data_IF_705217347551
#
_entry.id   IF_705217347551
#
_cell.length_a   1.000
_cell.length_b   1.000
_cell.length_c   1.000
_cell.angle_alpha   90.00
_cell.angle_beta   90.00
_cell.angle_gamma   90.00
#
_symmetry.space_group_name_H-M   'P 1'
#
loop_
_entity.id
_entity.type
_entity.pdbx_description
1 polymer ?
#
# COMPACT_ATOMS: atom_id res chain seq x y z
N UNK A 1 -16.83 -31.81 2.52
CA UNK A 1 -15.54 -31.57 3.56
C UNK A 1 -16.08 -30.75 4.31
N UNK A 2 -16.66 -31.04 5.41
CA UNK A 2 -17.65 -29.78 6.94
C UNK A 2 -15.97 -29.38 7.41
N UNK A 3 -15.31 -28.16 6.80
CA UNK A 3 -14.16 -27.72 7.66
C UNK A 3 -14.54 -27.66 9.10
N UNK A 4 -14.00 -27.82 9.88
CA UNK A 4 -13.98 -28.24 11.58
C UNK A 4 -14.40 -27.08 11.79
N UNK A 5 -14.92 -27.32 13.30
CA UNK A 5 -15.98 -26.19 14.03
C UNK A 5 -14.78 -25.09 14.84
N UNK A 6 -13.48 -24.97 14.78
CA UNK A 6 -12.17 -23.73 15.16
C UNK A 6 -11.72 -23.37 13.46
N UNK A 7 -12.24 -23.11 12.95
CA UNK A 7 -11.66 -21.75 11.79
C UNK A 7 -11.11 -20.86 12.79
N UNK A 8 -9.68 -20.96 12.71
CA UNK A 8 -9.01 -19.74 12.83
C UNK A 8 -9.76 -18.42 12.09
N UNK A 9 -9.91 -17.32 12.91
CA UNK A 9 -10.08 -15.82 12.13
C UNK A 9 -8.85 -15.27 11.46
N UNK A 10 -8.64 -15.15 10.37
CA UNK A 10 -8.23 -15.08 9.29
C UNK A 10 -8.68 -13.61 8.75
N UNK A 11 -7.64 -12.50 8.44
CA UNK A 11 -7.91 -11.36 8.02
C UNK A 11 -6.72 -10.66 6.81
N UNK A 12 -7.10 -9.99 5.84
CA UNK A 12 -6.61 -9.84 4.99
C UNK A 12 -6.20 -8.59 4.96
N UNK A 13 -4.77 -8.21 5.53
CA UNK A 13 -3.90 -6.84 5.63
C UNK A 13 -3.41 -6.51 3.97
N UNK A 14 -3.24 -5.87 3.63
CA UNK A 14 -2.41 -5.41 2.20
C UNK A 14 -1.98 -4.19 1.55
N UNK A 15 -1.39 -3.48 0.49
CA UNK A 15 -1.27 -2.60 0.06
C UNK A 15 -1.25 -2.59 -1.52
N UNK A 16 -1.75 -1.91 -2.46
CA UNK A 16 -2.03 -1.29 -3.78
C UNK A 16 -1.52 0.15 -4.28
N UNK A 17 -0.48 0.14 -4.83
CA UNK A 17 -0.79 1.33 -5.73
C UNK A 17 -1.82 1.45 -6.78
N UNK A 18 -2.61 2.81 -7.27
CA UNK A 18 -3.79 2.80 -7.80
C UNK A 18 -3.28 3.62 -9.09
N UNK A 19 -2.01 3.71 -9.18
CA UNK A 19 -1.78 4.41 -10.50
C UNK A 19 -2.52 5.76 -11.27
N UNK A 20 -1.71 6.33 -9.89
CA UNK A 20 -2.68 7.98 -10.37
C UNK A 20 -4.33 8.34 -10.39
N UNK A 21 -4.83 8.00 -9.63
CA UNK A 21 -6.42 7.97 -9.60
C UNK A 21 -7.07 9.02 -9.07
N UNK A 22 -6.89 9.77 -10.04
CA UNK A 22 -7.77 11.33 -10.09
C UNK A 22 -8.82 11.18 -10.47
N UNK A 23 -10.14 12.15 -10.18
CA UNK A 23 -11.24 12.33 -10.51
C UNK A 23 -10.51 12.98 -11.30
N UNK A 24 -11.72 13.52 -12.33
CA UNK A 24 -11.81 14.19 -13.52
C UNK A 24 -12.18 15.12 -13.97
N UNK A 25 -12.18 15.78 -12.37
CA UNK A 25 -12.89 17.93 -12.12
C UNK A 25 -11.29 18.04 -12.16
N UNK A 26 -11.13 19.40 -12.90
CA UNK A 26 -10.08 20.04 -12.45
C UNK A 26 -10.00 20.72 -11.00
N UNK A 27 -8.75 20.61 -10.56
CA UNK A 27 -8.85 21.26 -9.45
C UNK A 27 -7.21 22.30 -9.58
N UNK A 28 -7.41 23.72 -9.55
CA UNK A 28 -6.92 24.88 -9.80
C UNK A 28 -5.07 24.95 -9.04
N UNK A 29 -5.53 23.75 -7.93
CA UNK A 29 -4.49 23.99 -6.76
C UNK A 29 -3.59 22.83 -6.88
N UNK A 30 -3.65 22.02 -7.50
CA UNK A 30 -2.46 20.70 -7.75
C UNK A 30 -2.33 20.79 -9.42
N UNK A 31 -1.20 19.71 -9.69
CA UNK A 31 -1.21 19.43 -10.95
C UNK A 31 -1.77 18.21 -11.46
N UNK A 32 -3.01 18.52 -12.21
CA UNK A 32 -3.71 17.77 -12.13
C UNK A 32 -4.32 17.58 -14.10
N UNK A 33 -4.08 18.95 -14.55
CA UNK A 33 -4.17 18.94 -16.06
C UNK A 33 -4.57 17.76 -16.55
N UNK A 34 -3.02 17.02 -16.56
CA UNK A 34 -3.14 15.83 -17.65
C UNK A 34 -4.32 14.86 -17.51
N UNK A 35 -5.08 15.10 -16.22
CA UNK A 35 -5.88 13.96 -16.07
C UNK A 35 -7.86 14.65 -15.72
N UNK A 36 -7.50 15.77 -17.15
CA UNK A 36 -9.18 15.97 -17.24
C UNK A 36 -9.36 15.65 -18.65
N UNK A 37 -10.74 16.09 -18.96
CA UNK A 37 -11.61 15.75 -20.03
C UNK A 37 -10.13 15.95 -21.07
N UNK A 38 -10.14 17.18 -21.27
CA UNK A 38 -8.85 18.28 -22.15
C UNK A 38 -7.76 17.79 -22.01
N UNK A 39 -6.99 17.64 -20.93
CA UNK A 39 -6.13 16.97 -20.67
C UNK A 39 -5.22 16.16 -21.61
N UNK A 40 -3.74 15.90 -21.48
CA UNK A 40 -3.53 15.27 -22.25
C UNK A 40 -3.68 13.54 -22.38
N UNK A 41 -4.22 13.14 -21.05
CA UNK A 41 -4.46 12.06 -20.76
C UNK A 41 -6.43 11.82 -21.04
N UNK A 42 -6.75 13.05 -21.78
CA UNK A 42 -8.20 12.90 -21.67
C UNK A 42 -9.16 12.09 -21.46
N UNK A 43 -9.10 12.31 -19.46
CA UNK A 43 -9.03 11.52 -18.84
C UNK A 43 -10.78 12.29 -18.25
N UNK A 44 -11.81 11.65 -18.72
CA UNK A 44 -13.41 11.68 -18.83
C UNK A 44 -13.84 10.80 -17.68
N UNK A 45 -15.33 11.29 -17.49
CA UNK A 45 -16.00 10.65 -16.43
C UNK A 45 -15.91 8.98 -16.79
N UNK A 46 -16.53 8.69 -18.05
CA UNK A 46 -16.57 7.30 -18.27
C UNK A 46 -15.24 6.04 -18.15
N UNK A 47 -13.77 7.10 -18.64
CA UNK A 47 -12.28 6.43 -17.65
C UNK A 47 -12.50 6.47 -16.46
N UNK A 48 -12.90 7.37 -15.73
CA UNK A 48 -12.80 7.06 -14.49
C UNK A 48 -13.54 6.42 -13.99
N UNK A 49 -15.04 6.09 -14.11
CA UNK A 49 -15.85 4.85 -13.60
C UNK A 49 -15.56 3.59 -13.80
N UNK A 50 -14.92 3.45 -15.06
CA UNK A 50 -14.06 2.45 -15.55
C UNK A 50 -13.03 1.94 -14.50
N UNK A 51 -12.23 3.17 -14.62
CA UNK A 51 -11.12 2.72 -13.10
C UNK A 51 -11.74 2.07 -11.61
N UNK A 52 -12.79 2.99 -11.27
CA UNK A 52 -13.60 2.82 -10.19
C UNK A 52 -13.76 1.36 -10.05
N UNK A 53 -14.61 1.03 -11.03
CA UNK A 53 -15.01 -0.88 -11.33
C UNK A 53 -13.90 -1.61 -11.18
N UNK A 54 -12.65 -1.19 -11.80
CA UNK A 54 -11.58 -2.00 -12.38
C UNK A 54 -10.92 -2.68 -10.89
N UNK A 55 -10.63 -1.00 -9.98
CA UNK A 55 -10.42 -0.99 -9.09
C UNK A 55 -11.16 -2.07 -7.38
N UNK A 56 -12.08 -1.80 -7.54
CA UNK A 56 -13.08 -2.39 -6.78
C UNK A 56 -12.99 -3.82 -7.09
N UNK A 57 -13.11 -4.13 -8.45
CA UNK A 57 -13.02 -5.60 -8.32
C UNK A 57 -11.40 -6.36 -8.32
N UNK A 58 -10.39 -5.94 -8.20
CA UNK A 58 -9.21 -6.02 -8.11
C UNK A 58 -9.62 -6.28 -6.08
N UNK A 59 -9.46 -5.02 -5.36
CA UNK A 59 -9.91 -5.55 -3.84
C UNK A 59 -10.75 -6.44 -3.51
N UNK A 60 -11.77 -6.63 -4.02
CA UNK A 60 -13.05 -7.74 -3.88
C UNK A 60 -12.37 -9.22 -4.21
N UNK A 61 -11.25 -9.31 -4.36
CA UNK A 61 -10.63 -10.79 -4.51
C UNK A 61 -8.99 -10.72 -4.11
N UNK A 62 -8.58 -9.79 -3.39
CA UNK A 62 -7.08 -9.47 -2.77
C UNK A 62 -7.29 -10.43 -1.27
N UNK A 63 -6.41 -11.63 -1.70
CA UNK A 63 -6.74 -12.74 -0.41
C UNK A 63 -8.03 -13.29 0.14
N UNK A 64 -8.97 -13.26 -1.16
CA UNK A 64 -10.23 -13.84 -0.78
C UNK A 64 -10.58 -15.37 -1.04
N UNK A 65 -8.95 -16.20 -1.82
CA UNK A 65 -8.98 -17.32 -1.65
C UNK A 65 -8.47 -17.88 -0.37
N UNK A 66 -8.08 -17.54 0.86
CA UNK A 66 -7.67 -18.20 1.77
C UNK A 66 -8.57 -17.37 3.10
N UNK A 67 -9.37 -16.47 2.73
CA UNK A 67 -9.94 -15.89 3.97
C UNK A 67 -11.32 -15.84 3.75
N UNK A 68 -11.72 -16.01 2.45
CA UNK A 68 -13.24 -16.04 2.11
C UNK A 68 -14.06 -14.58 1.66
N UNK A 69 -12.78 -13.85 2.18
CA UNK A 69 -13.28 -12.05 2.95
C UNK A 69 -12.71 -11.31 2.11
N UNK A 70 -13.18 -10.14 2.26
CA UNK A 70 -12.35 -8.89 1.53
C UNK A 70 -12.05 -8.32 2.18
N UNK A 71 -10.62 -7.97 1.73
CA UNK A 71 -9.37 -7.14 3.21
C UNK A 71 -9.59 -6.23 3.98
N UNK A 72 -9.49 -6.40 5.17
CA UNK A 72 -10.12 -5.80 6.61
C UNK A 72 -9.20 -4.77 6.71
N UNK A 73 -7.76 -4.37 6.21
CA UNK A 73 -7.37 -3.29 5.81
C UNK A 73 -6.00 -3.57 4.76
N UNK A 74 -6.64 -2.07 3.93
CA UNK A 74 -5.47 -1.78 2.84
C UNK A 74 -5.07 -0.69 2.66
N UNK A 75 -3.87 -0.54 3.07
CA UNK A 75 -2.94 0.49 2.11
C UNK A 75 -3.28 0.96 0.85
N UNK A 76 -2.91 2.15 0.50
CA UNK A 76 -3.55 2.56 -0.77
C UNK A 76 -2.71 3.89 -1.33
N UNK A 77 -1.87 4.10 -2.45
CA UNK A 77 -1.02 5.06 -3.25
C UNK A 77 -1.70 5.67 -4.18
N UNK A 78 -1.33 6.75 -4.55
CA UNK A 78 -1.57 7.54 -5.96
C UNK A 78 -3.06 7.70 -6.08
N UNK A 79 -3.58 8.17 -4.95
CA UNK A 79 -5.39 8.34 -5.12
C UNK A 79 -5.72 9.95 -4.51
N UNK A 80 -5.75 10.48 -5.50
CA UNK A 80 -5.99 12.14 -5.27
C UNK A 80 -6.71 12.78 -4.23
N UNK A 81 -7.64 12.35 -3.72
CA UNK A 81 -8.69 13.33 -2.89
C UNK A 81 -9.80 11.91 -2.28
N UNK A 82 -10.51 12.66 -1.18
CA UNK A 82 -11.77 12.00 -0.82
C UNK A 82 -12.75 11.62 -1.25
N UNK A 83 -12.85 12.13 -2.38
CA UNK A 83 -14.26 12.26 -3.38
C UNK A 83 -13.91 10.58 -4.19
N UNK A 84 -13.00 10.37 -4.63
CA UNK A 84 -12.14 8.81 -5.65
C UNK A 84 -12.44 8.25 -4.14
N UNK A 85 -11.87 8.13 -3.24
CA UNK A 85 -11.84 7.40 -2.10
C UNK A 85 -13.67 7.17 -1.75
N UNK A 86 -14.07 7.92 -1.56
CA UNK A 86 -16.09 7.83 -1.18
C UNK A 86 -16.29 7.19 -2.95
N UNK A 87 -16.17 7.51 -3.62
CA UNK A 87 -16.95 7.18 -5.18
C UNK A 87 -16.48 4.91 -5.59
N UNK A 88 -14.87 4.87 -4.78
CA UNK A 88 -14.20 3.52 -4.60
C UNK A 88 -15.15 2.61 -3.39
N UNK A 89 -15.32 2.67 -2.94
CA UNK A 89 -16.09 2.36 -1.50
C UNK A 89 -17.40 2.00 -2.09
N UNK A 90 -18.25 2.86 -2.64
CA UNK A 90 -19.77 2.91 -2.90
C UNK A 90 -19.59 1.77 -4.24
N UNK A 91 -18.65 1.60 -4.92
CA UNK A 91 -18.94 0.62 -5.86
C UNK A 91 -19.34 -0.59 -5.51
N UNK A 92 -19.83 -1.14 -6.10
CA UNK A 92 -21.15 -2.52 -6.33
C UNK A 92 -20.29 -3.39 -5.64
N UNK A 93 -18.89 -4.23 -5.96
CA UNK A 93 -18.50 -4.84 -4.88
C UNK A 93 -17.62 -4.94 -3.69
N UNK A 94 -17.56 -3.42 -3.16
CA UNK A 94 -17.56 -2.95 -1.96
C UNK A 94 -18.10 -2.72 -1.11
N UNK A 95 -19.32 -1.73 -1.44
CA UNK A 95 -20.52 -0.84 -0.96
C UNK A 95 -21.34 -1.57 0.66
N UNK A 96 -21.47 -3.44 -0.13
CA UNK A 96 -21.85 -3.90 1.17
C UNK A 96 -20.71 -4.38 2.32
N UNK A 97 -19.68 -3.99 2.21
CA UNK A 97 -18.89 -4.69 3.13
C UNK A 97 -18.26 -3.62 4.39
N UNK A 98 -18.54 -2.53 4.41
CA UNK A 98 -18.80 -1.66 5.21
C UNK A 98 -17.27 -0.93 5.73
N UNK A 99 -16.89 -0.96 4.33
CA UNK A 99 -15.51 0.28 4.30
C UNK A 99 -16.12 1.77 4.80
N UNK A 100 -14.81 2.08 5.32
CA UNK A 100 -14.29 3.46 5.41
C UNK A 100 -12.76 3.66 4.98
N UNK A 101 -12.68 5.07 5.35
CA UNK A 101 -11.44 5.30 5.05
C UNK A 101 -10.24 6.26 5.83
N UNK A 102 -9.03 5.96 5.99
CA UNK A 102 -8.37 7.79 6.92
C UNK A 102 -7.54 8.08 5.62
N UNK A 103 -7.55 9.13 5.48
CA UNK A 103 -6.88 9.95 4.17
C UNK A 103 -6.66 11.39 4.85
N UNK A 104 -5.48 11.61 4.12
CA UNK A 104 -5.14 13.53 4.57
C UNK A 104 -4.09 14.18 3.38
N UNK A 105 -4.44 14.93 2.86
CA UNK A 105 -3.51 16.07 1.65
C UNK A 105 -2.07 16.00 1.98
N UNK A 106 -1.46 15.70 1.12
CA UNK A 106 -0.30 15.89 0.98
C UNK A 106 0.26 16.93 0.93
N UNK A 107 1.45 17.56 1.14
CA UNK A 107 2.48 18.27 0.20
C UNK A 107 2.65 18.11 -1.61
N UNK A 108 1.83 17.66 -1.87
CA UNK A 108 2.77 16.94 -3.18
C UNK A 108 2.45 17.20 -3.97
N UNK A 109 2.96 18.17 -5.02
CA UNK A 109 2.39 19.23 -6.01
C UNK A 109 0.84 18.81 -6.89
N UNK A 110 1.57 17.09 -7.06
CA UNK A 110 0.29 16.90 -8.08
C UNK A 110 -0.62 16.38 -7.21
N UNK A 111 -1.23 16.48 -5.95
CA UNK A 111 -2.30 16.10 -5.27
C UNK A 111 -2.61 14.54 -4.91
N UNK A 112 -1.80 13.51 -5.30
CA UNK A 112 -1.66 12.23 -5.18
C UNK A 112 -1.00 11.73 -3.51
N UNK A 113 -1.95 11.04 -2.70
CA UNK A 113 -1.56 10.65 -1.39
C UNK A 113 -1.77 9.24 -1.32
N UNK A 114 -1.53 8.99 0.17
CA UNK A 114 -2.11 7.40 0.88
C UNK A 114 -3.04 7.52 1.49
N UNK A 115 -3.47 6.73 1.65
CA UNK A 115 -4.67 6.05 2.12
C UNK A 115 -5.05 4.95 3.21
N UNK A 116 -5.43 4.82 4.25
CA UNK A 116 -5.83 3.88 4.69
C UNK A 116 -7.70 3.18 4.59
N UNK A 117 -7.95 1.92 3.46
CA UNK A 117 -9.31 1.76 3.48
C UNK A 117 -9.02 0.72 4.49
N UNK A 118 -10.50 0.41 5.55
CA UNK A 118 -10.86 -0.34 6.16
C UNK A 118 -11.73 -1.05 6.54
N UNK A 119 -12.37 -1.86 6.83
CA UNK A 119 -13.74 -2.97 7.14
C UNK A 119 -14.16 -2.08 8.73
N UNK A 120 -15.07 -1.55 8.57
CA UNK A 120 -15.41 -0.96 10.39
C UNK A 120 -16.19 -2.04 10.80
N UNK A 121 -16.28 -3.29 10.66
CA UNK A 121 -16.77 -4.26 11.34
C UNK A 121 -15.80 -5.26 12.06
N UNK A 122 -14.09 -4.97 11.59
CA UNK A 122 -13.41 -5.76 11.79
C UNK A 122 -12.05 -5.17 12.51
N UNK A 123 -12.45 -3.34 11.95
CA UNK A 123 -11.19 -2.67 12.02
C UNK A 123 -11.63 -1.45 13.18
N UNK A 124 -10.99 -1.34 13.98
CA UNK A 124 -11.48 0.04 14.60
C UNK A 124 -10.35 1.45 14.97
N UNK A 125 -10.60 2.17 14.36
CA UNK A 125 -9.23 3.35 14.34
C UNK A 125 -9.14 3.92 15.49
N UNK A 126 -8.36 3.90 16.04
CA UNK A 126 -8.36 4.43 17.42
C UNK A 126 -7.18 5.94 17.03
N UNK A 127 -6.35 6.20 16.45
CA UNK A 127 -5.85 7.35 16.01
C UNK A 127 -4.92 7.37 14.67
N UNK A 128 -5.08 8.59 14.10
CA UNK A 128 -3.95 8.57 12.99
C UNK A 128 -3.81 9.92 12.73
N UNK A 129 -2.61 9.67 12.43
CA UNK A 129 -2.18 11.28 11.64
C UNK A 129 -1.06 11.68 10.56
N UNK A 130 -0.98 12.14 9.71
CA UNK A 130 0.53 12.39 8.73
C UNK A 130 1.63 12.57 9.75
N UNK A 131 2.81 11.98 8.45
CA UNK A 131 4.01 12.03 8.95
C UNK A 131 4.49 12.51 8.01
N UNK A 132 4.73 13.74 8.13
CA UNK A 132 4.99 15.05 6.86
C UNK A 132 6.60 14.20 6.12
N UNK A 133 7.01 14.24 5.26
CA UNK A 133 8.27 14.20 5.40
C UNK A 133 9.61 15.41 4.94
N UNK A 134 10.37 15.43 5.61
CA UNK A 134 11.19 16.84 5.64
C UNK A 134 12.42 16.23 4.51
N UNK A 135 12.12 16.62 3.06
CA UNK A 135 13.28 16.19 1.90
C UNK A 135 13.53 17.09 1.47
N UNK A 136 14.60 17.52 0.89
CA UNK A 136 15.74 18.28 0.14
C UNK A 136 16.13 18.14 -1.21
N UNK A 137 16.34 18.73 -2.01
CA UNK A 137 17.16 18.37 -3.59
C UNK A 137 18.21 18.87 -3.04
N UNK A 138 18.72 18.32 -4.28
CA UNK A 138 20.54 18.97 -4.24
C UNK A 138 20.92 20.34 -4.31
N UNK A 139 20.09 21.20 -4.15
CA UNK A 139 20.12 22.43 -4.02
C UNK A 139 19.44 22.88 -2.86
N UNK A 140 19.31 22.25 -2.06
CA UNK A 140 18.81 23.00 -0.18
C UNK A 140 17.33 23.32 -0.72
N UNK A 141 16.72 22.70 -2.11
CA UNK A 141 15.68 23.14 -1.71
C UNK A 141 14.12 22.32 -1.21
N UNK A 142 13.17 22.59 -0.67
CA UNK A 142 11.98 21.15 0.04
C UNK A 142 11.52 20.90 -1.37
N UNK A 143 11.70 19.45 -1.36
CA UNK A 143 11.32 18.31 -2.45
C UNK A 143 9.69 18.26 -1.71
N UNK A 144 8.90 18.72 -1.95
CA UNK A 144 7.31 18.71 -1.35
C UNK A 144 7.21 17.36 -1.74
N UNK A 145 6.63 16.13 -1.32
CA UNK A 145 6.69 14.41 -1.57
C UNK A 145 5.66 13.96 -0.54
N UNK A 146 4.75 12.91 -0.80
CA UNK A 146 4.06 12.35 -0.12
C UNK A 146 4.23 12.22 1.76
N UNK A 147 2.91 12.35 2.41
CA UNK A 147 3.41 12.49 3.83
C UNK A 147 3.47 10.45 4.24
N UNK A 148 4.17 9.88 5.19
CA UNK A 148 3.29 8.87 5.56
C UNK A 148 2.40 8.74 6.39
N UNK A 149 1.24 8.00 6.13
CA UNK A 149 -0.16 7.49 6.72
C UNK A 149 0.42 6.84 7.80
N UNK A 150 0.32 7.19 9.56
CA UNK A 150 -0.10 6.67 10.21
C UNK A 150 -1.33 6.17 10.81
N UNK A 151 -1.44 4.74 11.05
CA UNK A 151 -2.84 4.56 12.04
C UNK A 151 -2.73 3.55 13.10
N UNK A 152 -2.89 3.86 14.07
CA UNK A 152 -3.06 3.31 15.48
C UNK A 152 -4.83 2.47 15.50
N UNK A 153 -4.81 1.32 15.06
CA UNK A 153 -6.19 0.68 15.50
C UNK A 153 -6.45 -0.54 16.20
N UNK A 154 -7.51 -1.33 15.89
CA UNK A 154 -7.65 -2.33 16.48
C UNK A 154 -8.27 -3.20 15.64
N UNK A 155 -7.67 -4.87 15.17
CA UNK A 155 -7.89 -5.30 14.33
C UNK A 155 -8.25 -6.61 14.94
N UNK A 156 -9.67 -7.41 15.20
CA UNK A 156 -10.28 -8.73 15.70
C UNK A 156 -9.74 -8.47 17.23
N UNK A 157 -9.46 -6.82 18.03
CA UNK A 157 -9.03 -7.48 19.55
C UNK A 157 -7.45 -7.06 19.32
N UNK A 158 -6.59 -7.16 18.80
CA UNK A 158 -5.22 -6.95 18.50
C UNK A 158 -5.19 -5.63 18.24
N UNK A 159 -4.71 -4.83 19.21
CA UNK A 159 -3.74 -3.17 18.49
C UNK A 159 -2.61 -3.23 17.61
N UNK A 160 -2.84 -2.63 16.56
CA UNK A 160 -2.00 -2.85 15.52
C UNK A 160 -1.99 -1.12 15.23
N UNK A 161 -0.20 -1.05 14.99
CA UNK A 161 0.35 0.58 14.07
C UNK A 161 0.65 0.30 12.74
N UNK A 162 0.14 0.71 12.01
CA UNK A 162 -0.15 0.74 10.37
C UNK A 162 0.46 2.15 10.06
N UNK A 163 1.37 1.77 8.91
CA UNK A 163 2.19 2.84 8.20
C UNK A 163 2.06 2.70 6.79
N UNK A 164 1.60 3.22 6.22
CA UNK A 164 1.93 3.67 4.97
C UNK A 164 2.40 4.38 3.64
N UNK A 165 3.02 3.62 3.14
CA UNK A 165 3.80 4.66 2.44
C UNK A 165 3.76 4.86 1.00
N UNK A 166 4.52 5.88 0.45
CA UNK A 166 4.83 5.81 -1.12
C UNK A 166 6.30 7.18 -0.83
N UNK A 167 7.13 6.45 -0.66
CA UNK A 167 8.49 7.35 -1.01
C UNK A 167 8.57 7.67 -2.54
N UNK A 168 9.96 8.80 -2.60
CA UNK A 168 10.07 9.14 -3.73
C UNK A 168 10.66 7.98 -4.87
N UNK A 169 10.35 8.63 -6.13
CA UNK A 169 10.31 8.02 -7.17
C UNK A 169 11.67 7.92 -7.58
N UNK A 170 12.53 6.87 -8.28
CA UNK A 170 13.29 6.94 -8.70
C UNK A 170 13.52 7.88 -10.10
N UNK A 171 13.65 8.96 -10.33
CA UNK A 171 14.03 9.72 -11.15
C UNK A 171 15.54 10.30 -11.79
N UNK A 172 15.99 9.98 -13.00
CA UNK A 172 16.89 9.63 -13.78
C UNK A 172 17.99 8.62 -13.44
N UNK A 173 17.64 7.49 -12.41
CA UNK A 173 18.12 6.36 -12.18
C UNK A 173 18.42 6.73 -10.53
N UNK A 174 19.16 5.24 -10.08
CA UNK A 174 18.99 4.74 -8.55
C UNK A 174 19.75 6.38 -7.70
N UNK A 175 21.10 5.95 -8.54
CA UNK A 175 22.02 6.90 -7.65
C UNK A 175 21.81 8.18 -7.12
N UNK A 176 20.82 8.66 -7.94
CA UNK A 176 20.86 10.56 -7.72
C UNK A 176 19.91 10.57 -6.57
N UNK A 177 18.94 9.79 -6.77
CA UNK A 177 17.67 10.01 -5.38
C UNK A 177 17.77 9.11 -4.22
N UNK A 178 18.47 8.24 -4.17
CA UNK A 178 18.84 7.35 -3.33
C UNK A 178 18.55 8.01 -1.60
N UNK A 179 19.16 8.71 -1.80
CA UNK A 179 19.24 9.67 -0.30
C UNK A 179 18.19 10.19 0.29
N UNK A 180 17.43 10.65 -0.94
CA UNK A 180 15.72 10.79 0.03
C UNK A 180 15.06 9.74 0.58
N UNK A 181 15.36 8.37 0.03
CA UNK A 181 14.61 7.27 0.66
C UNK A 181 15.17 7.12 1.28
N UNK A 182 16.22 7.05 1.22
CA UNK A 182 17.27 6.94 3.01
C UNK A 182 16.23 7.73 4.21
N UNK A 183 16.35 9.10 3.63
CA UNK A 183 15.81 9.78 4.32
C UNK A 183 14.17 9.93 4.72
N UNK A 184 13.74 8.94 4.22
CA UNK A 184 12.18 8.55 4.24
C UNK A 184 12.46 7.08 5.57
N UNK A 185 13.19 6.59 5.11
CA UNK A 185 13.15 5.72 6.30
C UNK A 185 14.08 5.95 7.70
N UNK A 186 14.41 6.76 7.59
CA UNK A 186 14.69 7.30 9.16
C UNK A 186 14.02 8.16 9.67
N UNK A 187 13.33 9.07 8.75
CA UNK A 187 12.01 9.97 9.66
C UNK A 187 10.69 8.70 10.11
N UNK A 188 11.06 7.76 9.32
CA UNK A 188 9.62 6.54 9.71
C UNK A 188 10.18 5.70 10.98
N UNK A 189 11.43 5.72 11.14
CA UNK A 189 12.24 5.07 12.21
C UNK A 189 12.01 6.02 13.32
N UNK A 190 12.30 7.39 12.94
CA UNK A 190 12.28 8.21 14.38
C UNK A 190 10.73 8.36 15.01
N UNK A 191 10.25 8.13 14.17
CA UNK A 191 8.61 8.37 14.47
C UNK A 191 8.15 6.71 14.81
N UNK A 192 9.10 5.37 14.69
CA UNK A 192 8.72 4.20 15.17
C UNK A 192 8.91 4.22 16.16
N UNK A 193 10.08 4.96 16.72
CA UNK A 193 10.94 4.91 18.18
C UNK A 193 10.07 5.63 19.23
N UNK A 194 9.42 7.04 18.16
CA UNK A 194 8.38 7.82 19.82
C UNK A 194 7.30 6.58 19.93
N UNK A 195 7.17 5.90 19.47
CA UNK A 195 5.66 5.15 19.42
C UNK A 195 6.23 4.08 20.33
N UNK A 196 7.61 3.10 20.75
CA UNK A 196 7.73 2.20 20.88
C UNK A 196 9.28 2.62 21.36
N UNK A 197 9.82 3.44 22.16
CA UNK A 197 11.26 3.59 22.75
C UNK A 197 11.37 2.70 23.47
N UNK A 198 10.55 1.68 24.23
CA UNK A 198 10.99 0.30 25.05
C UNK A 198 11.39 -0.72 23.90
N UNK A 199 11.25 -0.64 22.76
CA UNK A 199 11.68 -1.78 21.71
C UNK A 199 10.83 -3.13 21.89
N UNK A 200 9.54 -2.64 22.05
CA UNK A 200 8.27 -4.07 22.55
C UNK A 200 8.11 -4.78 20.99
N UNK A 201 8.32 -3.98 19.95
CA UNK A 201 8.47 -4.83 18.86
C UNK A 201 9.46 -5.64 18.37
N UNK A 202 10.16 -6.18 19.16
CA UNK A 202 11.27 -6.70 18.93
C UNK A 202 11.02 -8.49 19.50
N UNK A 203 10.77 -8.57 20.65
CA UNK A 203 9.99 -9.66 21.09
C UNK A 203 8.64 -9.57 21.32
N UNK A 204 8.09 -10.88 21.40
CA UNK A 204 6.43 -10.88 21.91
C UNK A 204 7.03 -10.79 23.56
N UNK A 205 6.09 -9.91 24.19
CA UNK A 205 5.93 -9.76 25.88
C UNK A 205 4.97 -10.29 26.10
N UNK A 206 4.51 -10.96 27.32
CA UNK A 206 3.08 -11.49 28.32
C UNK A 206 2.17 -10.12 28.20
N UNK A 207 2.89 -8.74 28.23
CA UNK A 207 1.84 -7.18 27.95
C UNK A 207 2.68 -6.29 27.32
N UNK A 208 2.22 -5.51 26.90
CA UNK A 208 2.68 -3.77 26.35
C UNK A 208 3.16 -4.71 25.42
N UNK A 209 2.70 -5.66 24.40
CA UNK A 209 3.44 -5.70 22.82
C UNK A 209 3.04 -4.02 21.91
N UNK A 210 4.24 -4.10 21.50
CA UNK A 210 3.91 -3.29 20.30
C UNK A 210 4.16 -3.89 18.66
N UNK A 211 3.02 -3.83 17.81
CA UNK A 211 2.54 -5.03 17.14
C UNK A 211 2.36 -3.75 15.68
N UNK A 212 3.32 -3.93 15.15
CA UNK A 212 4.06 -2.65 13.91
C UNK A 212 3.82 -3.46 12.25
N UNK A 213 2.79 -3.21 11.53
CA UNK A 213 2.94 -3.14 10.62
C UNK A 213 3.36 -2.12 9.31
N UNK A 214 4.46 -2.11 8.90
CA UNK A 214 4.68 -0.88 7.74
C UNK A 214 4.30 -1.48 5.92
N UNK A 215 3.77 -0.95 5.75
CA UNK A 215 3.74 -1.11 4.31
C UNK A 215 3.58 -0.05 2.75
N UNK A 216 3.38 0.12 1.42
CA UNK A 216 3.39 0.66 0.74
C UNK A 216 4.16 0.77 -0.29
N UNK A 217 4.62 1.94 -1.31
CA UNK A 217 5.38 1.85 -2.57
C UNK A 217 6.48 2.39 -1.88
N UNK A 218 7.90 1.80 -1.76
CA UNK A 218 8.55 2.13 -1.56
C UNK A 218 9.92 3.05 -2.48
N UNK A 219 9.46 2.56 -3.58
CA UNK A 219 9.66 2.93 -4.91
C UNK A 219 11.80 2.11 -4.75
N UNK A 220 12.06 1.00 -3.81
CA UNK A 220 13.05 0.46 -3.74
C UNK A 220 13.08 -0.94 -3.70
N UNK A 221 13.42 -1.86 -4.13
CA UNK A 221 13.56 -3.46 -3.57
C UNK A 221 13.88 -3.24 -2.91
N UNK A 222 13.65 -4.86 -2.08
CA UNK A 222 13.37 -5.13 -0.91
C UNK A 222 15.42 -5.16 -0.55
N UNK A 223 15.92 -5.93 -1.60
CA UNK A 223 18.02 -5.92 -1.33
C UNK A 223 18.60 -4.31 -1.27
N UNK A 224 17.53 -3.30 -1.45
CA UNK A 224 18.32 -1.65 -1.55
C UNK A 224 18.26 -1.59 -0.03
N UNK A 225 19.09 -0.44 0.11
CA UNK A 225 19.56 -0.18 1.33
C UNK A 225 18.90 0.72 2.12
N UNK A 226 17.97 1.73 1.70
CA UNK A 226 16.74 2.03 2.70
C UNK A 226 16.27 1.18 3.29
N UNK A 227 15.89 -0.34 2.79
CA UNK A 227 15.11 -1.21 3.75
C UNK A 227 16.27 -2.14 4.57
N UNK A 228 17.33 -2.42 3.96
CA UNK A 228 18.48 -3.87 4.44
C UNK A 228 18.90 -2.68 5.92
N UNK A 229 19.13 -1.47 5.39
CA UNK A 229 19.64 -0.67 6.74
C UNK A 229 18.77 0.08 7.21
N UNK A 230 17.85 0.87 6.62
CA UNK A 230 17.35 1.78 7.28
C UNK A 230 16.05 1.56 7.99
N UNK A 231 15.54 -0.28 7.52
CA UNK A 231 14.34 -0.62 8.09
C UNK A 231 14.41 -1.49 9.30
N UNK A 232 14.77 -2.90 8.23
CA UNK A 232 15.14 -4.05 8.84
C UNK A 232 15.96 -4.11 10.42
N UNK A 233 16.85 -3.40 10.69
CA UNK A 233 17.45 -3.82 11.66
C UNK A 233 17.09 -3.33 13.08
N UNK A 234 15.97 -2.49 12.74
CA UNK A 234 15.35 -1.48 14.00
C UNK A 234 14.08 -2.25 14.44
N UNK A 235 14.01 -3.67 13.92
CA UNK A 235 13.34 -4.62 14.82
C UNK A 235 11.93 -5.41 13.93
N UNK A 236 12.26 -5.45 12.37
CA UNK A 236 11.12 -5.48 11.61
C UNK A 236 11.85 -6.62 10.52
N UNK A 237 11.06 -7.68 9.71
CA UNK A 237 10.93 -8.85 9.21
C UNK A 237 10.58 -8.27 7.59
N UNK A 238 11.15 -8.11 6.15
CA UNK A 238 10.19 -7.77 5.36
C UNK A 238 9.26 -9.38 4.44
N UNK A 239 8.22 -9.47 5.02
CA UNK A 239 7.31 -10.73 4.75
C UNK A 239 7.08 -10.95 3.39
N UNK A 240 7.43 -10.01 2.32
CA UNK A 240 7.14 -9.73 1.49
C UNK A 240 8.50 -10.29 0.28
N UNK A 241 9.38 -9.67 1.08
CA UNK A 241 10.92 -9.79 0.27
C UNK A 241 10.90 -11.32 -0.47
N UNK A 242 10.82 -12.56 -0.17
CA UNK A 242 11.40 -13.81 -0.67
C UNK A 242 10.03 -14.08 -1.54
N UNK A 243 9.32 -13.17 -2.14
CA UNK A 243 8.67 -13.17 -3.16
C UNK A 243 9.32 -13.03 -4.27
N UNK A 244 9.71 -11.62 -4.75
CA UNK A 244 10.52 -11.23 -5.44
C UNK A 244 11.30 -12.31 -6.19
N UNK A 245 11.60 -12.36 -7.21
CA UNK A 245 12.53 -13.24 -8.26
C UNK A 245 12.16 -12.91 -9.78
N UNK A 246 13.42 -13.43 -10.44
CA UNK A 246 13.39 -12.94 -11.86
C UNK A 246 12.48 -13.05 -13.31
N UNK A 247 11.04 -13.54 -12.21
CA UNK A 247 9.92 -13.81 -13.31
C UNK A 247 8.58 -13.16 -12.30
N UNK A 248 8.95 -12.66 -11.26
CA UNK A 248 7.78 -12.38 -10.29
C UNK A 248 7.91 -10.90 -9.42
N UNK A 249 7.36 -9.91 -9.33
CA UNK A 249 7.27 -8.85 -8.25
C UNK A 249 5.97 -8.03 -8.49
N UNK A 250 6.03 -6.68 -7.49
CA UNK A 250 4.77 -6.28 -8.04
C UNK A 250 4.93 -5.56 -8.93
N UNK A 251 5.95 -4.55 -10.15
CA UNK A 251 5.85 -4.29 -11.18
C UNK A 251 7.12 -4.38 -12.06
N UNK A 252 7.00 -4.44 -13.29
CA UNK A 252 7.78 -4.45 -14.28
C UNK A 252 7.87 -3.26 -15.14
N UNK A 253 8.88 -2.90 -15.07
CA UNK A 253 10.15 -1.87 -15.87
C UNK A 253 11.03 -2.29 -16.37
N UNK A 254 11.00 -1.96 -17.98
CA UNK A 254 11.77 -2.20 -18.91
C UNK A 254 12.13 -4.08 -18.81
N UNK A 255 11.14 -4.72 -18.82
CA UNK A 255 11.20 -6.38 -18.70
C UNK A 255 12.00 -6.36 -17.32
N UNK A 256 12.34 -5.50 -16.27
CA UNK A 256 13.04 -5.98 -15.23
C UNK A 256 11.42 -6.52 -13.88
N UNK A 257 11.76 -7.06 -13.41
CA UNK A 257 10.97 -7.34 -12.01
C UNK A 257 11.53 -6.76 -10.92
N UNK A 258 10.19 -6.15 -10.46
CA UNK A 258 10.90 -5.09 -9.22
C UNK A 258 9.53 -5.58 -7.83
N UNK A 259 9.90 -5.20 -7.10
CA UNK A 259 9.53 -5.58 -5.51
C UNK A 259 8.74 -4.50 -4.80
N UNK A 260 8.60 -3.02 -5.33
CA UNK A 260 8.51 -1.97 -4.75
C UNK A 260 7.49 -1.66 -3.56
N UNK A 261 6.26 -2.46 -3.97
CA UNK A 261 5.18 -2.49 -2.95
C UNK A 261 5.87 -3.49 -2.18
N UNK A 262 5.94 -3.61 -0.45
CA UNK A 262 6.33 -4.02 0.05
C UNK A 262 5.40 -3.88 1.66
N UNK A 263 5.28 -5.39 2.10
CA UNK A 263 4.82 -5.37 4.03
C UNK A 263 6.10 -5.78 4.74
N UNK A 264 6.47 -5.08 5.44
CA UNK A 264 6.77 -5.29 6.64
C UNK A 264 6.47 -5.42 8.10
N UNK A 265 6.70 -6.22 9.03
CA UNK A 265 6.23 -6.18 10.31
C UNK A 265 7.12 -6.51 10.96
N UNK A 266 6.51 -5.81 12.59
CA UNK A 266 7.31 -5.94 14.19
C UNK A 266 8.06 -7.82 14.00
N UNK A 267 8.73 -7.77 14.61
CA UNK A 267 9.46 -9.39 14.88
C UNK A 267 8.25 -9.71 15.43
N UNK A 268 7.79 -9.52 17.09
CA UNK A 268 6.96 -10.13 17.41
C UNK A 268 5.16 -10.29 17.11
N UNK A 269 5.18 -10.29 15.57
CA UNK A 269 3.98 -10.03 15.31
C UNK A 269 3.94 -11.86 14.31
N UNK A 270 5.35 -12.56 14.24
CA UNK A 270 5.38 -13.64 13.66
C UNK A 270 5.07 -14.91 14.77
N UNK A 271 4.68 -14.63 16.15
CA UNK A 271 4.42 -15.49 16.78
C UNK A 271 2.91 -16.13 16.82
N UNK A 272 2.88 -17.23 17.22
CA UNK A 272 1.40 -17.93 16.93
C UNK A 272 1.43 -18.48 18.24
N UNK A 273 0.52 -17.81 19.14
CA UNK A 273 -0.25 -17.55 20.69
C UNK A 273 -1.58 -17.31 20.84
N UNK A 274 -2.29 -18.19 21.46
CA UNK A 274 -3.77 -17.78 21.49
C UNK A 274 -3.85 -16.58 21.40
N UNK A 275 -5.38 -15.76 20.98
CA UNK A 275 -5.76 -14.87 21.63
C UNK A 275 -5.27 -13.60 20.55
N UNK A 276 -3.98 -13.47 20.46
CA UNK A 276 -3.90 -12.35 19.47
C UNK A 276 -3.43 -12.83 17.62
N UNK A 277 -2.91 -11.67 17.04
CA UNK A 277 -2.93 -11.94 15.37
C UNK A 277 -1.07 -12.56 15.09
N UNK A 278 -0.81 -12.95 13.93
CA UNK A 278 0.66 -13.43 13.94
C UNK A 278 0.36 -13.16 12.45
N UNK A 279 1.28 -13.26 11.72
CA UNK A 279 1.68 -13.51 10.50
C UNK A 279 1.44 -15.05 9.78
N UNK A 280 0.44 -15.33 9.06
CA UNK A 280 0.40 -17.00 8.48
C UNK A 280 1.12 -16.79 7.23
N UNK A 281 1.01 -15.80 6.31
CA UNK A 281 1.34 -16.31 5.06
C UNK A 281 1.12 -14.34 4.00
N UNK A 282 2.89 -14.35 3.36
CA UNK A 282 2.53 -13.33 2.47
C UNK A 282 2.43 -13.74 0.87
N UNK A 283 1.98 -12.95 0.10
CA UNK A 283 1.74 -13.09 -1.74
C UNK A 283 1.74 -12.03 -2.36
N UNK A 284 1.89 -12.22 -3.34
CA UNK A 284 1.43 -10.75 -4.75
C UNK A 284 0.40 -11.20 -5.34
N UNK A 285 -0.88 -10.63 -5.00
CA UNK A 285 -1.91 -10.60 -5.80
C UNK A 285 -1.82 -10.45 -7.54
N UNK A 286 -1.28 -11.40 -8.03
CA UNK A 286 -1.17 -10.98 -9.23
C UNK A 286 -1.97 -11.81 -10.34
N UNK A 287 -3.09 -12.03 -10.13
CA UNK A 287 -4.29 -12.48 -10.55
C UNK A 287 -4.09 -12.46 -12.28
N UNK A 288 -4.17 -13.08 -13.00
CA UNK A 288 -4.61 -13.08 -14.77
C UNK A 288 -5.93 -11.86 -15.08
N UNK A 289 -6.27 -11.62 -14.21
CA UNK A 289 -7.68 -10.46 -14.45
C UNK A 289 -6.61 -9.11 -14.50
N UNK A 290 -5.33 -9.06 -13.82
CA UNK A 290 -4.52 -7.59 -13.46
C UNK A 290 -3.50 -8.16 -14.36
N UNK A 291 -3.58 -8.58 -15.28
CA UNK A 291 -2.25 -9.32 -16.26
C UNK A 291 -2.59 -8.49 -17.76
N UNK A 292 -1.83 -7.77 -18.60
CA UNK A 292 -1.64 -7.68 -19.82
C UNK A 292 -1.98 -9.37 -20.56
N UNK A 293 -2.94 -9.81 -21.38
CA UNK A 293 -3.26 -11.28 -22.06
C UNK A 293 -2.79 -11.13 -23.16
N UNK A 294 -1.84 -10.02 -23.55
CA UNK A 294 -1.68 -10.34 -25.21
C UNK A 294 -0.38 -9.08 -25.51
N UNK A 295 0.49 -9.67 -26.72
CA UNK A 295 1.42 -8.57 -27.13
C UNK A 295 3.10 -8.77 -26.35
N UNK A 296 3.92 -7.83 -26.59
CA UNK A 296 5.26 -8.00 -25.89
C UNK A 296 5.26 -8.02 -24.03
N UNK A 297 4.36 -7.65 -23.95
CA UNK A 297 4.27 -7.10 -22.32
C UNK A 297 3.25 -8.36 -22.12
N UNK A 298 2.57 -9.47 -22.52
CA UNK A 298 2.10 -10.46 -21.75
C UNK A 298 2.57 -10.92 -20.32
N UNK A 299 1.34 -11.06 -19.51
CA UNK A 299 2.13 -11.09 -18.31
C UNK A 299 2.53 -9.96 -16.78
N UNK A 300 3.08 -9.08 -17.65
CA UNK A 300 3.10 -7.41 -16.70
C UNK A 300 1.55 -7.41 -16.24
N UNK A 301 1.93 -6.19 -15.32
CA UNK A 301 0.48 -5.81 -14.57
C UNK A 301 -0.09 -4.89 -16.17
N UNK A 302 -1.54 -4.67 -16.43
CA UNK A 302 -2.47 -3.79 -16.76
C UNK A 302 -2.55 -2.48 -16.63
N UNK A 303 -1.51 -1.97 -16.98
CA UNK A 303 -1.71 -0.40 -16.44
C UNK A 303 -2.65 0.38 -17.12
N UNK A 304 -3.30 1.41 -16.48
CA UNK A 304 -4.13 2.25 -17.34
C UNK A 304 -3.37 3.22 -18.49
N UNK A 305 -2.49 3.85 -18.19
CA UNK A 305 -1.81 4.17 -19.20
C UNK A 305 -0.63 3.46 -20.02
N UNK A 306 0.07 3.88 -21.27
CA UNK A 306 0.84 2.77 -22.05
C UNK A 306 1.56 4.11 -23.07
N UNK A 307 2.47 4.52 -22.41
CA UNK A 307 3.04 5.53 -22.91
C UNK A 307 2.75 6.52 -23.78
N UNK A 308 1.77 6.99 -22.67
CA UNK A 308 0.63 8.80 -23.52
C UNK A 308 -0.43 7.98 -23.42
N UNK A 309 -0.99 6.50 -24.25
CA UNK A 309 -2.34 5.98 -25.01
C UNK A 309 -2.72 5.61 -23.43
N UNK A 310 -4.35 5.69 -23.50
CA UNK A 310 -5.53 4.95 -22.42
C UNK A 310 -5.41 3.68 -22.59
N UNK A 311 -4.63 2.55 -22.00
CA UNK A 311 -4.84 1.49 -22.21
C UNK A 311 -6.25 0.69 -21.60
N UNK A 312 -6.46 1.30 -20.48
CA UNK A 312 -7.55 1.50 -19.77
C UNK A 312 -7.63 0.26 -18.80
N UNK A 313 -6.13 -0.48 -18.32
CA UNK A 313 -6.01 -1.30 -17.21
C UNK A 313 -6.31 -1.14 -15.64
N UNK A 314 -5.88 -1.90 -14.76
CA UNK A 314 -6.64 -1.83 -13.48
C UNK A 314 -5.17 -0.62 -12.86
N UNK A 315 -4.05 -1.20 -12.63
CA UNK A 315 -2.69 -0.07 -12.26
C UNK A 315 -1.72 -0.75 -12.95
N UNK A 316 -0.53 -0.19 -13.02
CA UNK A 316 0.89 -0.92 -13.42
C UNK A 316 1.39 -1.50 -12.06
N UNK A 317 0.94 -1.57 -10.81
CA UNK A 317 1.04 -2.56 -9.85
C UNK A 317 0.32 -3.65 -9.49
N UNK A 318 0.77 -4.68 -8.79
CA UNK A 318 0.04 -5.62 -8.74
C UNK A 318 -0.10 -5.39 -6.82
N UNK A 319 -1.52 -5.36 -6.50
CA UNK A 319 -1.22 -5.49 -4.85
C UNK A 319 -0.03 -6.71 -4.03
N UNK A 320 -0.15 -6.15 -3.36
CA UNK A 320 0.46 -7.31 -1.98
C UNK A 320 -0.47 -7.03 -1.11
N UNK A 321 -0.07 -8.59 -0.35
CA UNK A 321 -1.30 -9.23 0.98
C UNK A 321 -0.16 -9.84 2.15
N UNK A 322 -0.90 -9.49 3.13
CA UNK A 322 -0.59 -10.72 4.28
C UNK A 322 -2.10 -11.12 4.46
N UNK A 323 -2.01 -12.55 4.98
CA UNK A 323 -3.06 -13.07 6.19
C UNK A 323 -2.55 -13.05 6.80
N UNK A 324 -3.11 -12.39 8.25
CA UNK A 324 -3.27 -12.83 9.70
C UNK A 324 -3.99 -13.58 10.17
N UNK A 325 -3.31 -14.80 10.95
CA UNK A 325 -4.19 -15.90 11.87
C UNK A 325 -4.57 -15.42 13.47
N UNK A 326 -5.85 -15.60 13.62
CA UNK A 326 -5.90 -15.61 15.24
C UNK A 326 -6.08 -17.00 15.76
N UNK A 327 -5.18 -17.26 16.80
CA UNK A 327 -5.21 -18.46 17.26
C UNK A 327 -6.32 -18.93 18.57
#
# INVERSE_FOLDING_TARGET
MSIPSQAFEQYTVGFYNLENFFDFQNDQHILDDSFTTLGRNEWNENRYNKKLQKISDAISQIGADYTGNLPAVLGVAEVENKKVLNDLIQQPKLRNHKYSYVHFNSPDERGIDVALLYRTDVFEVLESRPITLLIEDDMGIRDTTRDILYVKGKLAGTTLHIYVNHWPSRRNGSGTTEYKRALAAQQLMEHVYHIDDAGNRRQRLEKDNTFIIIMGDFNDDPENDSITKGILPHGFDNITAPLKNFHRGSLNHKFKWNLFDQIMVSENLHNDIPGDLFVHKADIFDDIMLRQWKGKYRGQPARTFAGGRYAGGFSDHFPVYTVLRRN
#
